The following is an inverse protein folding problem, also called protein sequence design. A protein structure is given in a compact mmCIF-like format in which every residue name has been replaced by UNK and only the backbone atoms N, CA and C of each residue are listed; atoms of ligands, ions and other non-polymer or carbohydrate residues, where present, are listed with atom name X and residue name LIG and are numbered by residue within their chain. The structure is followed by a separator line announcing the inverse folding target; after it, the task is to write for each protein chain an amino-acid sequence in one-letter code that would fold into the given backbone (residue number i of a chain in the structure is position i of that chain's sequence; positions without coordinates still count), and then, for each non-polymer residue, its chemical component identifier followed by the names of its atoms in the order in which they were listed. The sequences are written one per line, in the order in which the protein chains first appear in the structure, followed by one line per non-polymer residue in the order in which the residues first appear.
data_IF_614876518185
#
_entry.id   IF_614876518185
#
_cell.length_a   1.000
_cell.length_b   1.000
_cell.length_c   1.000
_cell.angle_alpha   90.00
_cell.angle_beta   90.00
_cell.angle_gamma   90.00
#
_symmetry.space_group_name_H-M   'P 1'
#
loop_
_entity.id
_entity.type
_entity.pdbx_description
1 polymer ?
#
# COMPACT_ATOMS: atom_id res chain seq x y z
N UNK A 1 -14.60 -5.64 -4.56
CA UNK A 1 -13.20 -4.78 -3.27
C UNK A 1 -12.89 -3.19 -4.23
N UNK A 2 -13.51 -2.43 -3.39
CA UNK A 2 -13.11 -1.23 -3.53
C UNK A 2 -11.86 -0.91 -4.06
N UNK A 3 -11.12 -0.55 -3.66
CA UNK A 3 -9.44 -0.57 -3.58
C UNK A 3 -8.84 -1.43 -4.16
N UNK A 4 -9.27 -2.79 -4.51
CA UNK A 4 -8.78 -3.68 -5.60
C UNK A 4 -9.47 -3.33 -7.09
N UNK A 5 -9.99 -2.59 -7.04
CA UNK A 5 -10.96 -2.50 -8.41
C UNK A 5 -10.42 -1.20 -8.58
N UNK A 6 -10.09 0.04 -8.08
CA UNK A 6 -9.52 1.41 -7.88
C UNK A 6 -7.84 0.88 -8.59
N UNK A 7 -6.87 -0.14 -8.03
CA UNK A 7 -5.89 -0.24 -8.44
C UNK A 7 -5.99 -1.02 -9.87
N UNK A 8 -6.52 -1.30 -10.23
CA UNK A 8 -6.71 -2.29 -11.48
C UNK A 8 -6.89 -1.35 -12.41
N UNK A 9 -7.82 -0.08 -11.58
CA UNK A 9 -7.81 1.12 -12.98
C UNK A 9 -6.45 2.18 -12.96
N UNK A 10 -5.91 2.24 -11.67
CA UNK A 10 -5.47 3.05 -11.99
C UNK A 10 -3.62 2.68 -11.64
N UNK A 11 -3.31 2.21 -12.73
CA UNK A 11 -1.53 2.01 -12.74
C UNK A 11 -0.79 2.24 -12.26
N UNK A 12 -0.37 3.93 -12.12
CA UNK A 12 0.83 4.84 -11.26
C UNK A 12 0.84 4.38 -9.92
N UNK A 13 -0.65 4.23 -9.30
CA UNK A 13 -0.91 3.70 -7.99
C UNK A 13 -0.53 2.46 -7.17
N UNK A 14 -1.03 1.88 -8.10
CA UNK A 14 -0.59 0.07 -8.41
C UNK A 14 0.72 0.12 -8.00
N UNK A 15 1.78 0.79 -8.68
CA UNK A 15 3.04 1.04 -8.74
C UNK A 15 3.40 1.72 -7.12
N UNK A 16 2.95 2.43 -7.21
CA UNK A 16 3.48 3.04 -5.67
C UNK A 16 3.28 1.90 -4.64
N UNK A 17 2.15 1.35 -4.80
CA UNK A 17 1.56 0.26 -3.67
C UNK A 17 2.67 -0.63 -3.64
N UNK A 18 2.89 -1.00 -4.94
CA UNK A 18 4.48 -2.31 -4.89
C UNK A 18 5.43 -2.04 -4.66
N UNK A 19 6.01 -0.45 -4.82
CA UNK A 19 7.55 0.18 -4.40
C UNK A 19 7.01 0.08 -2.79
N UNK A 20 6.31 0.37 -2.28
CA UNK A 20 5.97 0.19 -0.60
C UNK A 20 5.76 -0.57 -0.14
N UNK A 21 5.35 -1.95 -0.76
CA UNK A 21 5.51 -3.32 0.08
C UNK A 21 7.21 -3.99 -0.39
N UNK A 22 7.84 -3.06 -1.06
CA UNK A 22 9.31 -3.70 -1.11
C UNK A 22 10.03 -2.80 -0.57
N UNK A 23 9.60 -1.60 -0.42
CA UNK A 23 10.83 -0.98 0.67
C UNK A 23 10.84 -1.31 2.33
N UNK A 24 9.11 -1.60 3.00
CA UNK A 24 8.24 -2.01 3.75
C UNK A 24 8.97 -3.36 4.38
N UNK A 25 9.11 -4.58 3.08
CA UNK A 25 9.65 -5.76 3.19
C UNK A 25 10.92 -5.61 3.73
N UNK A 26 12.15 -4.41 3.15
CA UNK A 26 13.23 -4.28 3.14
C UNK A 26 13.79 -3.77 4.75
N UNK A 27 13.15 -2.75 4.78
CA UNK A 27 13.28 -1.86 6.41
C UNK A 27 12.62 -2.30 7.18
N UNK A 28 11.33 -3.04 7.26
CA UNK A 28 10.57 -3.94 8.58
C UNK A 28 10.35 -5.41 8.29
N UNK A 29 11.60 -6.14 7.42
CA UNK A 29 11.46 -7.26 8.10
C UNK A 29 11.15 -8.08 9.54
N UNK A 30 11.86 -7.24 10.11
CA UNK A 30 11.62 -7.83 11.69
C UNK A 30 10.10 -7.49 12.31
N UNK A 31 9.71 -6.10 11.84
CA UNK A 31 9.17 -5.37 12.39
C UNK A 31 7.31 -5.08 11.96
N UNK A 32 6.60 -6.38 12.49
CA UNK A 32 5.13 -6.64 11.70
C UNK A 32 4.60 -5.41 12.08
N UNK A 33 4.61 -4.55 12.89
CA UNK A 33 3.60 -3.35 13.33
C UNK A 33 4.09 -2.53 13.12
N UNK A 34 5.56 -2.29 12.53
CA UNK A 34 5.69 -1.29 12.01
C UNK A 34 5.09 -1.19 10.29
N UNK A 35 5.22 -2.41 9.70
CA UNK A 35 5.37 -2.50 8.42
C UNK A 35 3.43 -2.36 8.18
N UNK A 36 2.58 -2.91 9.47
CA UNK A 36 0.82 -2.78 9.33
C UNK A 36 0.90 -1.51 9.33
N UNK A 37 1.69 -0.43 10.06
CA UNK A 37 1.17 0.67 10.72
C UNK A 37 1.49 1.67 9.19
N UNK A 38 3.02 1.22 8.68
CA UNK A 38 2.71 2.41 7.52
C UNK A 38 2.35 2.15 6.00
N UNK A 39 1.82 0.76 6.05
CA UNK A 39 0.98 0.51 4.93
C UNK A 39 -0.79 0.95 5.06
N UNK A 40 -0.97 1.38 6.56
CA UNK A 40 -2.13 1.78 6.77
C UNK A 40 -2.67 3.38 5.92
N UNK A 41 -1.58 4.23 6.04
CA UNK A 41 -2.36 5.34 5.31
C UNK A 41 -2.43 5.68 3.59
N UNK A 42 -1.57 4.64 3.33
CA UNK A 42 -1.29 4.31 1.63
C UNK A 42 -2.96 3.76 1.68
N UNK A 43 -3.52 2.54 2.40
CA UNK A 43 -4.65 1.90 2.28
C UNK A 43 -5.49 3.07 2.43
N UNK A 44 -5.63 3.59 3.32
CA UNK A 44 -6.55 4.79 3.88
C UNK A 44 -6.68 5.98 2.75
N UNK A 45 -5.46 6.22 2.10
CA UNK A 45 -5.56 7.20 0.95
C UNK A 45 -6.21 6.94 -0.31
N UNK A 46 -5.60 5.11 -0.74
CA UNK A 46 -6.43 4.41 -1.76
C UNK A 46 -8.19 4.51 -1.66
N UNK A 47 -8.64 4.28 -0.29
CA UNK A 47 -9.82 4.09 -0.13
C UNK A 47 -10.48 5.01 0.07
N UNK A 48 -10.54 5.97 0.24
CA UNK A 48 -10.48 7.85 -0.03
C UNK A 48 -10.87 8.03 -1.56
N UNK A 49 -9.69 7.56 -2.38
CA UNK A 49 -10.29 8.05 -3.90
C UNK A 49 -10.99 7.30 -4.77
N UNK A 50 -11.00 5.86 -3.72
CA UNK A 50 -12.41 4.79 -4.64
C UNK A 50 -13.69 5.17 -4.58
#
# INVERSE_FOLDING_TARGET
LAFRDYLIGHPDDAKRYADLKYQLAESHASDREAYTDLKADFVREITEKA
#
